data_IF_207031466469
#
_entry.id   IF_207031466469
#
_cell.length_a   1.000
_cell.length_b   1.000
_cell.length_c   1.000
_cell.angle_alpha   90.00
_cell.angle_beta   90.00
_cell.angle_gamma   90.00
#
_symmetry.space_group_name_H-M   'P 1'
#
loop_
_entity.id
_entity.type
_entity.pdbx_description
1 polymer ?
#
# COMPACT_ATOMS: atom_id res chain seq x y z
N UNK A 1 12.75 60.40 45.87
CA UNK A 1 12.79 59.22 45.02
C UNK A 1 13.50 58.44 45.64
N UNK A 2 12.64 57.74 46.30
CA UNK A 2 13.12 56.00 46.70
C UNK A 2 11.54 55.12 46.63
N UNK A 3 11.64 54.57 45.55
CA UNK A 3 10.44 53.15 45.37
C UNK A 3 11.29 51.63 44.79
N UNK A 4 11.32 51.15 45.53
CA UNK A 4 11.73 49.11 45.35
C UNK A 4 10.34 48.74 45.43
N UNK A 5 10.62 47.78 44.30
CA UNK A 5 9.89 46.51 43.96
C UNK A 5 10.45 45.60 43.94
N UNK A 6 9.72 43.73 44.41
CA UNK A 6 10.15 43.00 44.91
C UNK A 6 10.19 42.19 43.59
N UNK A 7 11.16 41.66 44.23
CA UNK A 7 12.15 40.35 42.79
C UNK A 7 10.99 39.27 42.53
N UNK A 8 10.89 39.57 41.22
CA UNK A 8 9.67 38.18 40.20
C UNK A 8 10.97 37.18 40.02
N UNK A 9 10.81 35.78 40.71
CA UNK A 9 11.71 34.51 40.56
C UNK A 9 11.36 33.89 39.52
N UNK A 10 11.74 34.22 38.11
CA UNK A 10 11.43 33.69 36.54
C UNK A 10 11.75 32.25 36.83
N UNK A 11 10.19 31.29 37.08
CA UNK A 11 10.35 29.96 36.29
C UNK A 11 11.12 29.79 34.93
N UNK A 12 12.20 29.79 34.58
CA UNK A 12 12.15 29.18 33.46
C UNK A 12 11.97 27.79 32.82
N UNK A 13 10.72 27.57 32.56
CA UNK A 13 9.72 26.25 32.05
C UNK A 13 10.85 25.83 30.72
N UNK A 14 11.72 25.34 30.37
CA UNK A 14 12.37 25.03 28.97
C UNK A 14 11.25 23.91 28.44
N UNK A 15 10.27 24.45 27.30
CA UNK A 15 9.48 23.99 26.50
C UNK A 15 10.63 23.11 25.31
N UNK A 16 10.50 21.84 25.80
CA UNK A 16 10.88 20.87 24.86
C UNK A 16 10.27 20.54 23.42
N UNK A 17 10.32 20.84 22.69
CA UNK A 17 9.47 20.87 21.23
C UNK A 17 9.33 19.68 20.82
N UNK A 18 8.50 18.78 21.01
CA UNK A 18 8.47 17.57 19.86
C UNK A 18 8.33 18.12 18.75
N UNK A 19 9.76 17.92 17.91
CA UNK A 19 9.83 17.83 16.61
C UNK A 19 9.48 16.37 16.43
N UNK A 20 8.15 16.44 15.70
CA UNK A 20 7.25 14.91 14.89
C UNK A 20 8.27 15.35 13.55
N UNK A 21 9.41 13.93 13.64
CA UNK A 21 9.74 13.89 12.60
C UNK A 21 8.88 13.17 10.83
N UNK A 22 7.78 13.65 10.57
CA UNK A 22 7.35 13.54 9.84
C UNK A 22 7.78 12.63 8.22
N UNK A 23 8.16 11.79 8.38
CA UNK A 23 8.89 10.85 7.24
C UNK A 23 7.72 11.08 6.00
N UNK A 24 8.41 11.47 4.76
CA UNK A 24 8.19 11.89 3.84
C UNK A 24 6.80 11.29 3.22
N UNK A 25 5.44 11.20 2.93
CA UNK A 25 4.86 9.90 2.11
C UNK A 25 5.41 9.86 1.11
N UNK A 26 5.93 8.51 0.20
CA UNK A 26 6.85 8.64 -0.84
C UNK A 26 5.51 8.50 -1.63
N UNK A 27 5.08 9.41 -2.64
CA UNK A 27 4.08 9.33 -3.57
C UNK A 27 4.46 8.28 -4.88
N UNK A 28 3.53 7.11 -4.69
CA UNK A 28 3.84 6.27 -5.12
C UNK A 28 3.02 6.24 -6.76
N UNK A 29 3.53 6.22 -7.53
CA UNK A 29 3.49 6.67 -9.06
C UNK A 29 2.36 5.41 -9.57
N UNK A 30 1.32 5.73 -10.20
CA UNK A 30 0.03 4.51 -10.63
C UNK A 30 0.64 3.96 -12.26
N UNK A 31 0.66 2.98 -12.31
CA UNK A 31 1.15 2.08 -13.78
C UNK A 31 0.27 1.57 -14.12
N UNK A 32 -0.89 1.19 -13.50
CA UNK A 32 -1.95 0.87 -13.93
C UNK A 32 -2.84 0.01 -13.58
N UNK A 33 -3.95 -0.85 -13.74
CA UNK A 33 -4.53 -1.89 -12.85
C UNK A 33 -4.34 -2.89 -12.86
N UNK A 34 -4.67 -3.88 -12.46
CA UNK A 34 -4.27 -5.82 -12.15
C UNK A 34 -5.87 -6.00 -13.31
N UNK A 35 -5.22 -7.12 -13.83
CA UNK A 35 -6.01 -8.22 -14.79
C UNK A 35 -5.90 -9.26 -13.91
N UNK A 36 -7.15 -9.75 -13.28
CA UNK A 36 -6.82 -11.00 -12.63
C UNK A 36 -6.79 -12.39 -13.69
N UNK A 37 -7.69 -12.41 -14.41
CA UNK A 37 -7.39 -13.42 -15.37
C UNK A 37 -6.29 -13.65 -16.08
N UNK A 38 -5.63 -12.69 -16.71
CA UNK A 38 -4.77 -12.64 -17.45
C UNK A 38 -3.34 -12.98 -16.55
N UNK A 39 -3.69 -12.18 -14.72
CA UNK A 39 -2.70 -12.96 -14.15
C UNK A 39 -2.42 -14.40 -13.80
N UNK A 40 -3.46 -14.84 -14.02
CA UNK A 40 -4.02 -16.41 -13.30
C UNK A 40 -3.48 -17.40 -15.21
N UNK A 41 -3.55 -17.01 -15.84
CA UNK A 41 -3.24 -17.21 -17.09
C UNK A 41 -1.63 -17.37 -17.21
N UNK A 42 -0.72 -16.17 -16.91
CA UNK A 42 0.43 -16.16 -16.89
C UNK A 42 1.43 -16.61 -16.07
N UNK A 43 0.02 -17.12 -14.98
CA UNK A 43 1.23 -18.17 -13.63
C UNK A 43 1.22 -19.31 -13.83
N UNK A 44 -0.09 -20.09 -14.65
CA UNK A 44 -0.24 -21.40 -14.26
C UNK A 44 -0.68 -22.03 -15.72
N UNK A 45 -0.81 -21.08 -16.72
CA UNK A 45 -0.98 -21.35 -18.35
C UNK A 45 -2.72 -21.46 -19.05
N UNK A 46 -3.39 -20.87 -19.88
CA UNK A 46 -4.24 -20.22 -20.17
C UNK A 46 -5.70 -21.28 -20.08
N UNK A 47 -5.52 -22.22 -19.67
CA UNK A 47 -6.54 -22.82 -18.58
C UNK A 47 -7.27 -22.85 -17.86
N UNK A 48 -6.49 -21.83 -17.01
CA UNK A 48 -6.72 -21.27 -15.58
C UNK A 48 -7.55 -19.84 -15.41
N UNK A 49 -8.50 -19.62 -14.75
CA UNK A 49 -9.07 -18.55 -14.80
C UNK A 49 -9.21 -17.82 -13.00
N UNK A 50 -9.49 -16.48 -13.14
CA UNK A 50 -9.93 -15.70 -12.20
C UNK A 50 -11.02 -16.31 -11.13
N UNK A 51 -11.36 -16.42 -9.90
CA UNK A 51 -12.90 -16.19 -9.43
C UNK A 51 -12.37 -15.89 -8.23
N UNK A 52 -13.31 -14.95 -7.76
CA UNK A 52 -13.38 -13.55 -6.59
C UNK A 52 -14.11 -14.76 -5.60
N UNK A 53 -13.72 -15.53 -4.36
CA UNK A 53 -14.54 -16.45 -3.67
C UNK A 53 -14.41 -15.46 -2.29
N UNK A 54 -13.87 -14.33 -2.13
CA UNK A 54 -14.09 -13.65 -0.92
C UNK A 54 -14.16 -12.47 -1.67
N UNK A 55 -15.32 -11.47 -0.67
CA UNK A 55 -15.16 -10.07 -1.26
C UNK A 55 -14.13 -9.23 -1.11
N UNK A 56 -13.03 -9.34 -0.81
CA UNK A 56 -12.15 -8.69 -0.55
C UNK A 56 -10.80 -8.76 -1.47
N UNK A 57 -10.09 -7.69 -1.45
CA UNK A 57 -8.74 -7.68 -2.43
C UNK A 57 -8.15 -8.93 -2.05
N UNK A 58 -7.96 -9.67 -1.17
CA UNK A 58 -7.08 -11.42 -0.81
C UNK A 58 -8.33 -12.66 -1.17
N UNK A 59 -9.46 -12.38 -2.05
CA UNK A 59 -10.42 -13.37 -2.12
C UNK A 59 -9.92 -13.57 -3.80
N UNK A 60 -8.96 -13.35 -4.35
CA UNK A 60 -9.03 -13.61 -5.88
C UNK A 60 -8.41 -14.91 -5.95
N UNK A 61 -8.72 -15.97 -6.41
CA UNK A 61 -7.53 -17.24 -6.99
C UNK A 61 -8.34 -17.75 -8.09
N UNK A 62 -7.11 -18.27 -9.20
CA UNK A 62 -6.85 -18.86 -10.10
C UNK A 62 -7.15 -20.38 -9.98
N UNK A 63 -8.59 -21.29 -10.72
CA UNK A 63 -8.65 -22.23 -10.90
C UNK A 63 -8.96 -22.57 -12.14
N UNK A 64 -8.46 -23.96 -12.19
CA UNK A 64 -8.80 -24.69 -14.01
C UNK A 64 -9.94 -25.96 -13.41
N UNK A 65 -10.83 -25.45 -12.50
CA UNK A 65 -12.32 -26.55 -12.60
C UNK A 65 -11.99 -27.42 -11.88
N UNK A 66 -10.43 -28.10 -11.27
CA UNK A 66 -10.45 -29.30 -10.99
C UNK A 66 -9.07 -28.59 -9.74
N UNK A 67 -8.45 -27.66 -9.33
CA UNK A 67 -7.31 -27.32 -8.41
C UNK A 67 -7.52 -25.76 -8.45
N UNK A 68 -7.23 -25.67 -7.57
CA UNK A 68 -7.37 -23.72 -6.84
C UNK A 68 -5.94 -23.21 -6.77
N UNK A 69 -5.46 -22.47 -6.80
CA UNK A 69 -4.53 -21.52 -6.47
C UNK A 69 -4.60 -20.43 -6.02
N UNK A 70 -3.58 -19.68 -5.02
CA UNK A 70 -3.30 -18.56 -4.73
C UNK A 70 -2.94 -17.41 -6.42
N UNK A 71 -3.11 -16.75 -6.21
CA UNK A 71 -2.84 -15.24 -7.64
C UNK A 71 -1.56 -14.59 -6.80
N UNK A 72 -0.53 -14.19 -7.30
CA UNK A 72 0.39 -13.83 -7.11
C UNK A 72 0.33 -12.24 -8.16
N UNK A 73 -0.48 -11.08 -7.31
CA UNK A 73 -0.71 -9.79 -7.98
C UNK A 73 0.68 -9.08 -7.88
N UNK A 74 1.55 -9.48 -7.17
CA UNK A 74 2.72 -8.65 -7.45
C UNK A 74 3.73 -9.01 -8.73
N UNK A 75 3.41 -10.52 -8.98
CA UNK A 75 4.23 -11.09 -10.11
C UNK A 75 3.46 -10.84 -11.35
N UNK A 76 2.21 -10.32 -11.43
CA UNK A 76 1.55 -9.42 -12.61
C UNK A 76 2.00 -8.70 -12.84
N UNK A 77 2.57 -7.33 -12.03
CA UNK A 77 2.86 -5.79 -11.40
C UNK A 77 4.42 -6.31 -12.58
N UNK A 78 5.22 -7.10 -11.62
CA UNK A 78 6.54 -6.91 -12.71
C UNK A 78 6.56 -7.64 -13.50
N UNK A 79 5.65 -8.46 -14.40
CA UNK A 79 5.91 -9.07 -15.70
C UNK A 79 5.39 -8.31 -16.61
N UNK A 80 4.05 -7.46 -16.43
CA UNK A 80 3.00 -5.93 -16.69
C UNK A 80 3.63 -4.77 -16.82
N UNK A 81 4.82 -4.39 -16.26
CA UNK A 81 4.92 -2.81 -16.02
C UNK A 81 6.52 -2.97 -15.88
N UNK A 82 7.47 -3.96 -15.41
CA UNK A 82 8.19 -4.18 -14.99
C UNK A 82 8.76 -4.42 -13.61
N UNK A 83 9.95 -4.74 -13.76
CA UNK A 83 10.73 -5.41 -12.35
C UNK A 83 10.62 -4.49 -10.94
N UNK A 84 10.47 -3.34 -11.07
CA UNK A 84 10.29 -2.10 -10.27
C UNK A 84 8.93 -2.05 -10.05
N UNK A 85 7.86 -1.99 -10.37
CA UNK A 85 6.64 -2.45 -10.02
C UNK A 85 6.47 -3.39 -9.28
N UNK A 86 5.13 -2.63 -8.40
CA UNK A 86 4.47 -3.59 -7.19
C UNK A 86 3.17 -3.73 -7.03
N UNK A 87 2.35 -4.53 -6.08
CA UNK A 87 0.94 -4.89 -5.80
C UNK A 87 0.45 -3.87 -4.72
N UNK A 88 -0.65 -3.32 -5.09
CA UNK A 88 -1.02 -2.77 -3.86
C UNK A 88 -2.49 -2.26 -3.84
N UNK A 89 -3.41 -2.99 -2.60
CA UNK A 89 -4.60 -2.77 -3.11
C UNK A 89 -5.78 -1.74 -2.59
N UNK A 90 -5.46 -0.36 -2.58
CA UNK A 90 -6.22 0.92 -2.51
C UNK A 90 -7.10 1.22 -1.46
N UNK A 91 -7.28 -0.05 -0.71
CA UNK A 91 -8.80 0.08 -0.14
C UNK A 91 -9.52 -1.27 0.40
N UNK A 92 -8.50 -2.07 0.04
CA UNK A 92 -8.90 -3.54 0.01
C UNK A 92 -9.66 -4.21 -0.47
N UNK A 93 -10.93 -3.89 -1.13
CA UNK A 93 -12.02 -4.17 -2.35
C UNK A 93 -11.45 -5.08 -2.80
N UNK A 94 -11.84 -5.71 -3.60
CA UNK A 94 -12.01 -6.89 -4.67
C UNK A 94 -11.05 -6.43 -6.10
N UNK A 95 -11.78 -5.27 -6.04
CA UNK A 95 -11.44 -4.65 -7.00
C UNK A 95 -10.30 -3.75 -7.17
N UNK A 96 -10.14 -3.23 -6.04
CA UNK A 96 -8.84 -2.28 -5.13
C UNK A 96 -7.38 -2.17 -5.92
N UNK A 97 -7.15 -3.50 -6.25
CA UNK A 97 -5.97 -3.36 -6.55
C UNK A 97 -5.22 -2.82 -7.82
N UNK A 98 -4.03 -2.45 -7.53
CA UNK A 98 -3.17 -1.84 -8.65
C UNK A 98 -1.93 -1.95 -8.55
N UNK A 99 -1.48 -1.72 -10.12
CA UNK A 99 0.42 -1.52 -9.75
C UNK A 99 0.78 -0.05 -10.08
N UNK A 100 1.88 0.06 -8.98
CA UNK A 100 2.91 1.00 -8.54
C UNK A 100 4.01 0.87 -8.80
N UNK A 101 4.81 2.44 -9.10
CA UNK A 101 6.24 2.55 -8.79
C UNK A 101 6.36 3.06 -7.41
N UNK A 102 7.42 3.18 -7.15
CA UNK A 102 8.35 3.36 -5.55
C UNK A 102 8.36 4.80 -5.71
#
# INVERSE_FOLDING_TARGET
>A
MMFAFPSATSLLGTAAGLVMLAAPAQARTWAGGVDMEQACDWQYAPNWSAVLIVQSSSGWICTDGTAIRSIDVGYFCRRRYGSNAYADPQGGGPYDWGCYFP
#
